data_IF_849790172745
#
_entry.id   IF_849790172745
#
_cell.length_a   1.000
_cell.length_b   1.000
_cell.length_c   1.000
_cell.angle_alpha   90.00
_cell.angle_beta   90.00
_cell.angle_gamma   90.00
#
_symmetry.space_group_name_H-M   'P 1'
#
loop_
_entity.id
_entity.type
_entity.pdbx_description
1 polymer ?
#
# COMPACT_ATOMS: atom_id res chain seq x y z
N UNK A 1 64.24 33.29 29.58
CA UNK A 1 64.08 32.09 30.12
C UNK A 1 62.94 31.68 29.39
N UNK A 2 62.46 30.82 29.17
CA UNK A 2 60.62 30.66 28.13
C UNK A 2 59.96 30.94 29.47
N UNK A 3 58.30 30.85 29.02
CA UNK A 3 57.43 30.36 29.81
C UNK A 3 56.11 30.43 28.36
N UNK A 4 56.00 29.54 27.47
CA UNK A 4 54.69 29.52 27.02
C UNK A 4 53.33 29.27 27.78
N UNK A 5 52.55 29.98 27.89
CA UNK A 5 51.31 30.64 28.46
C UNK A 5 49.83 29.70 27.44
N UNK A 6 49.52 28.63 27.98
CA UNK A 6 48.85 27.42 27.45
C UNK A 6 47.25 27.97 27.81
N UNK A 7 46.28 27.57 26.50
CA UNK A 7 44.82 27.41 26.71
C UNK A 7 43.29 28.27 26.38
N UNK A 8 43.40 27.54 25.01
CA UNK A 8 42.03 27.19 24.70
C UNK A 8 40.32 28.31 25.41
N UNK A 9 40.30 28.75 24.38
CA UNK A 9 38.63 29.27 24.51
C UNK A 9 37.94 28.34 23.78
N UNK A 10 37.28 27.22 24.67
CA UNK A 10 36.36 26.03 24.06
C UNK A 10 34.65 27.41 23.32
N UNK A 11 34.54 27.19 22.06
CA UNK A 11 33.43 27.57 21.68
C UNK A 11 32.68 26.15 21.09
N UNK A 12 31.40 25.69 22.58
CA UNK A 12 31.06 24.59 21.99
C UNK A 12 29.65 24.95 21.03
N UNK A 13 29.80 24.76 19.84
CA UNK A 13 28.43 24.89 19.19
C UNK A 13 27.82 23.72 19.13
N UNK A 14 26.95 23.85 19.95
CA UNK A 14 25.56 22.99 20.06
C UNK A 14 24.67 22.45 18.66
N UNK A 15 25.74 21.85 18.38
CA UNK A 15 24.80 20.90 16.60
C UNK A 15 23.94 20.32 17.21
N UNK A 16 22.18 21.02 16.86
CA UNK A 16 21.06 19.90 17.51
C UNK A 16 20.95 19.11 15.94
N UNK A 17 21.56 18.02 15.64
CA UNK A 17 21.30 16.71 14.76
C UNK A 17 19.64 16.30 14.94
N UNK A 18 18.86 17.09 13.89
CA UNK A 18 17.63 16.83 14.02
C UNK A 18 17.32 15.61 13.06
N UNK A 19 17.22 14.42 13.81
CA UNK A 19 16.39 12.93 13.12
C UNK A 19 15.58 13.04 12.25
N UNK A 20 15.59 13.02 10.98
CA UNK A 20 14.45 13.17 9.68
C UNK A 20 14.72 11.82 9.72
N UNK A 21 13.45 11.44 10.70
CA UNK A 21 13.19 9.88 10.78
C UNK A 21 12.16 9.63 8.98
N UNK A 22 13.43 9.49 7.55
CA UNK A 22 12.53 9.27 6.61
C UNK A 22 11.65 8.36 6.85
N UNK A 23 10.36 8.53 6.03
CA UNK A 23 9.19 7.44 5.54
C UNK A 23 9.88 6.87 4.76
N UNK A 24 9.51 5.26 4.95
CA UNK A 24 9.63 4.43 4.07
C UNK A 24 9.08 4.38 3.13
N UNK A 25 9.32 5.12 1.94
CA UNK A 25 8.41 4.97 0.67
C UNK A 25 9.13 3.77 0.52
N UNK A 26 7.68 2.43 0.26
CA UNK A 26 7.74 1.46 -0.29
C UNK A 26 7.53 1.13 -1.88
N UNK A 27 8.37 0.43 -2.58
CA UNK A 27 8.40 0.48 -3.38
C UNK A 27 7.19 1.30 -4.53
N UNK A 28 7.26 2.18 -4.80
CA UNK A 28 5.43 2.95 -5.82
C UNK A 28 5.54 2.05 -6.82
N UNK A 29 4.70 1.36 -7.11
CA UNK A 29 4.34 0.33 -8.07
C UNK A 29 3.71 1.42 -9.66
N UNK A 30 4.24 1.57 -10.55
CA UNK A 30 4.32 1.71 -11.36
C UNK A 30 2.39 2.19 -12.09
N UNK A 31 1.79 0.59 -11.83
CA UNK A 31 0.65 0.61 -11.98
C UNK A 31 -0.45 1.22 -11.49
N UNK A 32 0.16 1.89 -10.27
CA UNK A 32 -0.90 2.56 -9.38
C UNK A 32 -0.41 4.42 -9.51
N UNK A 33 0.20 4.38 -10.28
CA UNK A 33 0.31 5.86 -10.19
C UNK A 33 -0.56 6.71 -11.13
N UNK A 34 -1.68 6.44 -12.24
CA UNK A 34 -2.43 7.36 -12.50
C UNK A 34 -4.10 6.95 -11.50
N UNK A 35 -3.81 6.11 -10.30
CA UNK A 35 -5.29 6.02 -9.56
C UNK A 35 -4.92 7.67 -8.58
N UNK A 36 -6.17 7.74 -7.88
CA UNK A 36 -6.21 8.70 -7.10
C UNK A 36 -6.90 8.15 -5.66
N UNK A 37 -6.49 8.24 -4.83
CA UNK A 37 -7.06 8.56 -3.04
C UNK A 37 -8.41 8.99 -3.11
N UNK A 38 -9.69 8.30 -2.16
CA UNK A 38 -10.86 8.58 -2.17
C UNK A 38 -11.29 7.45 -2.27
N UNK A 39 -13.11 7.93 -2.02
CA UNK A 39 -13.92 6.69 -1.67
C UNK A 39 -13.76 5.78 -3.08
N UNK A 40 -13.99 4.32 -3.09
CA UNK A 40 -14.04 3.35 -3.63
C UNK A 40 -15.22 2.74 -4.06
N UNK A 41 -15.93 2.47 -4.31
CA UNK A 41 -16.29 1.02 -4.42
C UNK A 41 -16.50 0.14 -4.91
N UNK A 42 -16.52 -1.23 -4.73
CA UNK A 42 -16.07 -2.62 -5.03
C UNK A 42 -17.37 -3.33 -5.10
N UNK A 43 -17.51 -4.20 -6.00
CA UNK A 43 -18.15 -5.03 -6.97
C UNK A 43 -17.65 -6.32 -7.19
N UNK A 44 -17.86 -7.85 -6.30
CA UNK A 44 -16.96 -8.95 -6.63
C UNK A 44 -17.81 -9.52 -8.26
N UNK A 45 -16.93 -10.25 -8.88
CA UNK A 45 -17.55 -10.73 -9.53
C UNK A 45 -17.22 -12.15 -10.06
N UNK A 46 -17.98 -12.85 -10.96
CA UNK A 46 -17.81 -14.23 -11.26
C UNK A 46 -19.38 -15.12 -10.69
N UNK A 47 -19.41 -16.28 -11.10
CA UNK A 47 -19.64 -17.72 -10.36
C UNK A 47 -20.13 -17.55 -8.80
N UNK A 48 -21.49 -17.75 -8.34
CA UNK A 48 -21.57 -17.50 -6.89
C UNK A 48 -21.30 -16.21 -6.35
N UNK A 49 -21.14 -15.27 -6.70
CA UNK A 49 -21.37 -13.51 -6.71
C UNK A 49 -23.02 -13.56 -6.50
N UNK A 50 -23.47 -13.30 -4.70
CA UNK A 50 -24.38 -12.64 -4.38
C UNK A 50 -24.13 -11.00 -5.30
N UNK A 51 -25.17 -10.96 -6.47
CA UNK A 51 -25.11 -9.83 -6.94
C UNK A 51 -26.14 -8.73 -5.97
N UNK A 52 -25.00 -7.63 -5.59
CA UNK A 52 -25.10 -6.65 -4.35
C UNK A 52 -24.44 -6.63 -3.36
N UNK A 53 -23.41 -7.63 -3.21
CA UNK A 53 -22.44 -7.22 -2.22
C UNK A 53 -21.31 -5.81 -2.66
N UNK A 54 -21.65 -5.40 -2.70
CA UNK A 54 -21.39 -3.50 -2.65
C UNK A 54 -20.64 -3.25 -1.73
N UNK A 55 -19.19 -3.41 -1.36
CA UNK A 55 -18.61 -2.57 -0.33
C UNK A 55 -18.03 -1.30 -0.77
N UNK A 56 -17.80 -0.41 0.19
CA UNK A 56 -17.47 1.16 0.01
C UNK A 56 -16.14 1.43 0.91
N UNK A 57 -15.45 1.62 0.54
CA UNK A 57 -13.86 1.57 1.05
C UNK A 57 -13.62 3.48 0.72
N UNK A 58 -12.90 3.86 2.22
CA UNK A 58 -12.23 5.26 1.67
C UNK A 58 -10.50 4.79 1.48
N UNK A 59 -10.26 4.80 0.50
CA UNK A 59 -8.85 4.73 0.33
C UNK A 59 -7.39 5.72 0.08
N UNK A 60 -6.84 6.14 1.43
CA UNK A 60 -5.72 6.41 1.63
C UNK A 60 -4.24 6.61 0.92
N UNK A 61 -4.30 5.20 0.95
CA UNK A 61 -2.97 4.72 0.48
C UNK A 61 -3.31 3.45 -1.02
N UNK A 62 -3.39 3.98 -2.06
CA UNK A 62 -3.78 2.94 -3.76
C UNK A 62 -3.32 1.59 -3.12
N UNK A 63 -2.05 1.19 -2.29
CA UNK A 63 -2.07 -0.04 -2.10
C UNK A 63 -3.18 -1.13 -1.79
N UNK A 64 -3.97 -0.34 -0.74
CA UNK A 64 -5.46 -1.24 -0.30
C UNK A 64 -5.47 -1.76 -1.22
N UNK A 65 -6.07 -1.11 -2.32
CA UNK A 65 -6.56 -1.87 -3.82
C UNK A 65 -5.98 -3.58 -3.42
N UNK A 66 -4.52 -3.90 -3.50
CA UNK A 66 -3.71 -4.43 -3.87
C UNK A 66 -4.38 -6.04 -2.83
N UNK A 67 -4.73 -5.21 -1.57
CA UNK A 67 -4.75 -6.65 -0.52
C UNK A 67 -6.15 -6.68 0.63
N UNK A 68 -7.43 -6.59 -0.63
CA UNK A 68 -8.77 -5.78 -0.05
C UNK A 68 -9.38 -6.76 0.68
N UNK A 69 -8.74 -8.08 0.83
CA UNK A 69 -9.51 -9.26 2.03
C UNK A 69 -8.56 -9.19 3.01
N UNK A 70 -7.48 -8.73 3.18
CA UNK A 70 -6.85 -8.24 4.73
C UNK A 70 -7.06 -6.93 4.84
N UNK A 71 -7.68 -5.69 4.61
CA UNK A 71 -8.66 -4.61 4.69
C UNK A 71 -7.69 -3.41 4.69
N UNK A 72 -7.45 -2.87 5.45
CA UNK A 72 -7.01 -1.11 5.63
C UNK A 72 -5.26 -1.23 5.88
N UNK A 73 -4.92 -2.23 6.74
CA UNK A 73 -3.66 -2.39 7.26
C UNK A 73 -2.32 -2.95 5.99
N UNK A 74 -1.38 -2.51 6.01
CA UNK A 74 -0.96 -2.85 4.56
C UNK A 74 0.42 -4.23 5.04
N UNK A 75 -0.06 -5.08 4.43
CA UNK A 75 0.64 -6.84 4.68
C UNK A 75 2.27 -6.39 4.28
N UNK A 76 3.16 -7.19 4.95
CA UNK A 76 4.36 -7.28 4.30
C UNK A 76 4.10 -7.77 2.51
N UNK A 77 4.43 -6.42 1.41
CA UNK A 77 4.15 -7.09 0.17
C UNK A 77 5.30 -7.51 -0.64
N UNK A 78 5.57 -8.29 -1.90
CA UNK A 78 6.58 -8.17 -2.46
C UNK A 78 5.85 -7.99 -4.00
N UNK A 79 6.35 -7.47 -5.42
CA UNK A 79 6.63 -6.91 -6.54
C UNK A 79 6.59 -8.26 -7.05
N UNK A 80 5.61 -8.89 -7.74
CA UNK A 80 6.04 -9.72 -9.25
C UNK A 80 6.26 -9.42 -10.13
N UNK A 81 5.03 -8.45 -10.62
CA UNK A 81 5.53 -7.60 -11.98
C UNK A 81 5.03 -6.31 -11.50
N UNK A 82 5.61 -5.80 -12.28
CA UNK A 82 4.93 -4.20 -12.14
C UNK A 82 5.33 -3.32 -13.63
N UNK A 83 3.63 -3.30 -14.40
CA UNK A 83 3.88 -2.36 -15.29
C UNK A 83 2.78 -1.28 -15.40
N UNK A 84 3.16 -0.62 -16.63
CA UNK A 84 2.27 0.82 -16.20
C UNK A 84 0.77 0.30 -16.51
N UNK A 85 0.05 -0.16 -16.06
CA UNK A 85 -1.61 -0.70 -16.12
C UNK A 85 -1.57 -1.56 -15.52
N UNK A 86 -0.78 -2.83 -15.00
CA UNK A 86 -0.87 -4.31 -14.36
C UNK A 86 0.27 -3.97 -13.50
N UNK A 87 0.15 -4.49 -12.45
CA UNK A 87 0.64 -4.98 -11.07
C UNK A 87 0.10 -5.87 -10.59
N UNK A 88 1.49 -6.99 -10.01
CA UNK A 88 0.99 -8.51 -9.47
C UNK A 88 1.91 -8.52 -8.12
N UNK A 89 1.16 -8.90 -7.31
CA UNK A 89 2.05 -8.53 -5.91
C UNK A 89 1.55 -10.38 -5.34
N UNK A 90 2.82 -10.74 -4.22
CA UNK A 90 1.88 -11.66 -2.89
C UNK A 90 2.67 -10.66 -1.93
N UNK A 91 1.76 -11.12 -0.62
CA UNK A 91 2.01 -10.49 0.39
C UNK A 91 1.48 -11.39 1.95
N UNK A 92 2.04 -11.16 2.93
CA UNK A 92 2.18 -12.28 3.83
C UNK A 92 1.60 -10.93 5.02
N UNK A 93 0.17 -11.44 5.85
CA UNK A 93 -0.21 -10.81 7.13
C UNK A 93 -0.17 -11.40 8.08
N UNK A 94 1.10 -12.45 8.12
CA UNK A 94 1.20 -13.05 9.94
C UNK A 94 0.25 -13.94 9.95
N UNK A 95 -0.34 -14.41 11.38
CA UNK A 95 -1.15 -14.94 11.38
C UNK A 95 -2.42 -14.60 10.27
N UNK A 96 -2.66 -13.86 10.11
CA UNK A 96 -4.43 -13.34 9.32
C UNK A 96 -4.55 -14.43 8.15
N UNK A 97 -2.78 -14.59 7.87
CA UNK A 97 -2.83 -15.31 6.29
C UNK A 97 -2.08 -14.77 4.93
N UNK A 98 -2.52 -15.12 3.84
CA UNK A 98 -1.36 -14.61 3.10
C UNK A 98 -1.89 -14.33 1.35
N UNK A 99 -1.23 -13.83 0.53
CA UNK A 99 -2.22 -13.56 -0.79
C UNK A 99 -1.77 -13.45 -1.86
N UNK A 100 -1.88 -13.19 -3.16
CA UNK A 100 -1.58 -13.45 -4.40
C UNK A 100 -2.44 -12.39 -5.26
N UNK A 101 -2.48 -11.37 -5.43
CA UNK A 101 -3.02 -10.55 -6.23
C UNK A 101 -2.67 -9.81 -7.87
N UNK A 102 -3.32 -10.01 -8.74
CA UNK A 102 -3.19 -9.51 -9.74
C UNK A 102 -4.48 -8.30 -9.74
N UNK A 103 -3.42 -6.91 -10.47
CA UNK A 103 -4.49 -5.76 -10.86
C UNK A 103 -4.20 -5.37 -11.69
N UNK A 104 -5.28 -5.06 -12.45
CA UNK A 104 -5.23 -4.26 -13.94
C UNK A 104 -5.38 -2.76 -13.82
N UNK A 105 -5.08 -1.85 -14.66
CA UNK A 105 -6.08 -0.62 -14.19
C UNK A 105 -6.63 -0.48 -15.62
N UNK A 106 -8.04 -0.31 -15.33
CA UNK A 106 -8.70 0.37 -17.13
C UNK A 106 -9.10 1.76 -17.04
N UNK A 107 -9.20 2.30 -16.01
CA UNK A 107 -9.17 3.76 -15.87
C UNK A 107 -8.37 4.79 -15.08
N UNK A 108 -8.00 5.69 -14.66
CA UNK A 108 -7.94 6.38 -13.29
C UNK A 108 -8.96 6.09 -12.28
N UNK A 109 -9.78 5.80 -12.40
CA UNK A 109 -10.72 5.33 -11.53
C UNK A 109 -11.62 4.04 -11.84
N UNK A 110 -10.89 3.10 -12.24
CA UNK A 110 -11.75 1.87 -12.66
C UNK A 110 -10.56 0.77 -12.57
N UNK A 111 -10.44 0.04 -11.64
CA UNK A 111 -9.49 -1.56 -11.65
C UNK A 111 -10.24 -2.72 -11.63
N UNK A 112 -9.82 -3.46 -11.99
CA UNK A 112 -9.59 -4.96 -11.97
C UNK A 112 -8.79 -5.67 -10.90
N UNK A 113 -9.65 -6.78 -10.01
CA UNK A 113 -8.41 -7.17 -8.90
C UNK A 113 -8.76 -8.60 -9.38
N UNK A 114 -7.74 -9.60 -9.45
CA UNK A 114 -8.24 -10.91 -8.77
C UNK A 114 -7.45 -11.33 -7.28
N UNK A 115 -7.66 -11.80 -6.78
CA UNK A 115 -6.87 -12.46 -5.48
C UNK A 115 -7.11 -13.88 -4.96
N UNK A 116 -6.43 -14.19 -4.58
CA UNK A 116 -6.47 -15.76 -3.55
C UNK A 116 -5.07 -16.07 -3.13
N UNK A 117 -5.66 -16.72 -1.58
CA UNK A 117 -4.66 -16.71 -1.26
C UNK A 117 -5.37 -17.49 0.49
N UNK A 118 -5.03 -17.56 1.25
CA UNK A 118 -5.27 -17.72 2.48
C UNK A 118 -6.05 -16.87 3.42
N UNK A 119 -6.98 -16.66 4.42
CA UNK A 119 -7.59 -15.39 5.32
C UNK A 119 -7.75 -16.33 6.32
N UNK A 120 -7.80 -15.90 7.90
CA UNK A 120 -7.69 -17.07 9.06
C UNK A 120 -8.37 -18.26 8.85
N UNK A 121 -7.10 -18.93 8.33
CA UNK A 121 -6.87 -20.20 8.48
C UNK A 121 -7.69 -20.80 7.16
N UNK A 122 -9.02 -20.22 5.98
CA UNK A 122 -9.38 -20.77 5.32
C UNK A 122 -8.81 -20.44 3.85
N UNK A 123 -8.77 -21.14 2.23
CA UNK A 123 -8.75 -20.43 1.62
C UNK A 123 -9.61 -19.26 1.30
N UNK A 124 -9.61 -18.54 -0.18
CA UNK A 124 -10.31 -17.83 -0.38
C UNK A 124 -9.75 -17.09 -2.07
N UNK A 125 -10.55 -17.03 -2.62
CA UNK A 125 -10.52 -16.72 -4.51
C UNK A 125 -11.72 -15.86 -4.77
N UNK A 126 -11.10 -14.70 -5.38
CA UNK A 126 -12.09 -13.68 -5.90
C UNK A 126 -11.71 -13.16 -7.04
N UNK A 127 -12.57 -12.42 -7.85
CA UNK A 127 -12.46 -11.48 -8.52
C UNK A 127 -13.27 -10.40 -8.00
N UNK A 128 -13.04 -9.09 -8.85
CA UNK A 128 -13.90 -7.95 -8.66
C UNK A 128 -13.45 -6.66 -9.58
N UNK A 129 -14.48 -5.26 -9.30
CA UNK A 129 -13.90 -4.29 -10.01
C UNK A 129 -13.79 -3.34 -8.55
N UNK A 130 -13.19 -2.37 -8.89
CA UNK A 130 -13.17 -1.16 -7.81
C UNK A 130 -13.25 -0.17 -8.83
N UNK A 131 -14.03 1.10 -8.36
CA UNK A 131 -14.74 1.99 -9.12
C UNK A 131 -14.22 3.40 -7.68
N UNK A 132 -13.42 4.15 -8.35
CA UNK A 132 -13.49 5.47 -7.04
C UNK A 132 -15.06 6.18 -8.05
N UNK A 133 -15.71 6.43 -6.76
CA UNK A 133 -16.81 7.08 -6.37
C UNK A 133 -17.17 8.76 -6.14
N UNK A 134 -15.75 9.01 -5.26
CA UNK A 134 -15.56 10.44 -4.97
C UNK A 134 -14.28 10.48 -4.11
N UNK A 135 -14.79 11.76 -3.21
CA UNK A 135 -13.55 11.91 -1.73
C UNK A 135 -13.99 11.21 -0.76
N UNK A 136 -13.06 10.74 0.52
CA UNK A 136 -13.72 10.13 0.89
C UNK A 136 -14.75 10.79 1.91
N UNK A 137 -15.85 10.40 2.85
CA UNK A 137 -16.58 11.12 3.47
C UNK A 137 -16.45 10.65 5.19
#
# INVERSE_FOLDING_TARGET
MARNGLRTLAVAAAMMTGSWAGAAQGPSLAALRPLQPGQWELHERGEGSEDGQTRKLCITDLRQLLQVRHGRTLCRSFVVSDAPTMATITYDCAAAGNGRTDLRVETPRLVQINSQGIADGAPFAFAMEARRIGDCQ
#
